data_IF_096647311560
#
_entry.id   IF_096647311560
#
_cell.length_a   1.000
_cell.length_b   1.000
_cell.length_c   1.000
_cell.angle_alpha   90.00
_cell.angle_beta   90.00
_cell.angle_gamma   90.00
#
_symmetry.space_group_name_H-M   'P 1'
#
loop_
_entity.id
_entity.type
_entity.pdbx_description
1 polymer ?
#
# COMPACT_ATOMS: atom_id res chain seq x y z
N UNK A 1 20.28 -39.47 55.54
CA UNK A 1 19.62 -38.39 54.26
C UNK A 1 17.97 -38.31 54.79
N UNK A 2 17.67 -37.13 55.30
CA UNK A 2 16.47 -36.80 56.03
C UNK A 2 14.95 -36.78 54.38
N UNK A 3 14.56 -38.16 54.58
CA UNK A 3 13.16 -38.57 53.32
C UNK A 3 12.64 -37.09 53.31
N UNK A 4 11.80 -36.23 54.58
CA UNK A 4 11.30 -35.50 54.38
C UNK A 4 12.23 -34.39 53.49
N UNK A 5 13.41 -34.12 53.17
CA UNK A 5 14.00 -33.09 52.31
C UNK A 5 14.04 -33.28 50.71
N UNK A 6 13.97 -34.67 50.26
CA UNK A 6 13.59 -35.31 49.53
C UNK A 6 12.42 -34.69 49.00
N UNK A 7 10.96 -34.60 49.37
CA UNK A 7 9.92 -34.61 49.15
C UNK A 7 9.41 -33.07 48.83
N UNK A 8 10.49 -32.38 49.53
CA UNK A 8 10.46 -30.48 49.10
C UNK A 8 11.00 -30.77 47.82
N UNK A 9 12.04 -31.04 47.32
CA UNK A 9 13.01 -31.03 45.98
C UNK A 9 11.92 -31.90 45.06
N UNK A 10 11.31 -32.82 45.68
CA UNK A 10 10.44 -33.59 44.09
C UNK A 10 8.89 -32.20 43.93
N UNK A 11 8.43 -31.55 45.25
CA UNK A 11 7.70 -30.61 45.33
C UNK A 11 7.64 -29.27 44.30
N UNK A 12 9.25 -28.91 44.22
CA UNK A 12 9.45 -27.53 43.88
C UNK A 12 9.75 -27.68 42.12
N UNK A 13 9.82 -29.43 41.90
CA UNK A 13 9.68 -29.46 40.41
C UNK A 13 8.94 -29.51 39.84
N UNK A 14 8.09 -29.58 40.32
CA UNK A 14 6.66 -30.18 39.45
C UNK A 14 6.11 -28.29 39.33
N UNK A 15 6.79 -27.46 39.87
CA UNK A 15 5.79 -26.10 39.45
C UNK A 15 6.37 -25.14 38.57
N UNK A 16 7.18 -25.85 37.59
CA UNK A 16 7.92 -25.14 36.13
C UNK A 16 7.57 -25.77 34.97
N UNK A 17 6.74 -26.61 34.93
CA UNK A 17 6.18 -27.33 33.75
C UNK A 17 5.01 -26.09 33.33
N UNK A 18 4.41 -25.17 33.19
CA UNK A 18 3.40 -24.63 32.27
C UNK A 18 3.72 -24.45 31.06
N UNK A 19 3.36 -25.33 30.44
CA UNK A 19 3.02 -24.71 28.93
C UNK A 19 2.70 -23.44 28.63
N UNK A 20 3.69 -22.40 28.41
CA UNK A 20 3.00 -21.71 27.71
C UNK A 20 2.24 -21.73 26.28
N UNK A 21 1.34 -21.84 26.59
CA UNK A 21 0.80 -21.65 25.45
C UNK A 21 0.47 -20.30 25.03
N UNK A 22 1.72 -20.01 24.30
CA UNK A 22 1.69 -19.05 22.49
C UNK A 22 0.34 -19.26 21.72
N UNK A 23 -0.56 -18.90 22.14
CA UNK A 23 -1.52 -18.30 21.25
C UNK A 23 -1.33 -17.42 20.10
N UNK A 24 -0.14 -18.35 19.63
CA UNK A 24 0.44 -17.53 18.13
C UNK A 24 -0.88 -18.07 17.21
N UNK A 25 -1.67 -17.43 17.47
CA UNK A 25 -2.95 -17.35 16.19
C UNK A 25 -2.75 -16.34 15.37
N UNK A 26 -1.22 -16.93 14.86
CA UNK A 26 -1.13 -16.69 13.74
C UNK A 26 -1.69 -17.30 12.70
N UNK A 27 -2.75 -16.77 12.18
CA UNK A 27 -3.57 -16.40 11.26
C UNK A 27 -2.82 -16.03 10.18
N UNK A 28 -1.83 -16.64 9.76
CA UNK A 28 -1.19 -16.13 8.26
C UNK A 28 -2.07 -16.16 7.41
N UNK A 29 -2.85 -15.11 7.56
CA UNK A 29 -3.67 -14.78 6.14
C UNK A 29 -2.18 -14.15 5.24
N UNK A 30 -1.97 -14.97 3.73
CA UNK A 30 -1.14 -14.44 3.09
C UNK A 30 -1.00 -13.33 3.13
N UNK A 31 0.49 -12.29 3.28
CA UNK A 31 0.60 -11.33 3.13
C UNK A 31 0.53 -10.60 1.75
N UNK A 32 -0.80 -9.80 1.34
CA UNK A 32 -1.31 -9.53 -0.04
C UNK A 32 -0.04 -9.03 -0.47
N UNK A 33 0.34 -9.54 -1.54
CA UNK A 33 2.01 -8.68 -2.08
C UNK A 33 1.52 -6.93 -2.52
N UNK A 34 2.58 -6.25 -3.17
CA UNK A 34 2.00 -4.72 -3.46
C UNK A 34 1.96 -4.99 -4.65
N UNK A 35 2.00 -5.53 -5.84
CA UNK A 35 1.28 -6.00 -6.67
C UNK A 35 -0.43 -6.36 -7.05
N UNK A 36 -0.80 -7.05 -5.31
CA UNK A 36 -2.35 -7.70 -5.82
C UNK A 36 -2.82 -6.45 -5.05
N UNK A 37 -2.33 -5.57 -4.03
CA UNK A 37 -2.61 -4.33 -3.38
C UNK A 37 -2.71 -3.86 -4.02
N UNK A 38 -1.94 -3.08 -5.15
CA UNK A 38 -2.36 -2.19 -6.29
C UNK A 38 -3.59 -1.78 -7.07
N UNK A 39 -4.07 -3.42 -7.39
CA UNK A 39 -4.99 -3.16 -8.48
C UNK A 39 -6.73 -3.05 -7.67
N UNK A 40 -6.85 -2.39 -8.40
CA UNK A 40 -8.61 -1.56 -8.19
C UNK A 40 -8.87 -0.28 -8.35
N UNK A 41 -9.09 0.25 -7.84
CA UNK A 41 -9.98 2.14 -8.46
C UNK A 41 -9.37 2.68 -6.99
N UNK A 42 -8.62 3.52 -6.83
CA UNK A 42 -8.38 4.59 -5.88
C UNK A 42 -8.15 6.28 -6.34
N UNK A 43 -8.92 7.10 -5.31
CA UNK A 43 -9.41 8.33 -4.91
C UNK A 43 -8.75 9.06 -4.60
N UNK A 44 -8.34 10.47 -5.09
CA UNK A 44 -8.14 11.13 -3.71
C UNK A 44 -8.78 12.43 -4.67
N UNK A 45 -9.88 12.88 -3.35
CA UNK A 45 -11.27 13.83 -3.35
C UNK A 45 -10.46 15.19 -2.52
N UNK A 46 -10.51 16.62 -3.08
CA UNK A 46 -10.16 18.07 -2.95
C UNK A 46 -11.25 18.41 -2.41
N UNK A 47 -11.68 19.42 -1.63
CA UNK A 47 -12.00 20.35 -0.91
C UNK A 47 -13.47 21.20 -1.48
N UNK A 48 -13.20 21.28 -2.94
CA UNK A 48 -13.75 21.95 -4.28
C UNK A 48 -14.66 20.90 -4.97
N UNK A 49 -14.40 19.96 -4.49
CA UNK A 49 -15.72 18.77 -5.13
C UNK A 49 -14.58 17.97 -6.33
N UNK A 50 -13.42 18.77 -6.93
CA UNK A 50 -12.58 17.81 -7.62
C UNK A 50 -11.73 16.65 -6.98
N UNK A 51 -11.97 15.54 -8.05
CA UNK A 51 -10.95 14.93 -7.57
C UNK A 51 -10.04 13.94 -8.62
N UNK A 52 -9.01 13.33 -8.00
CA UNK A 52 -8.36 12.42 -8.87
C UNK A 52 -8.27 10.86 -9.07
N UNK A 53 -8.69 10.28 -9.83
CA UNK A 53 -8.05 8.72 -9.84
C UNK A 53 -7.74 7.79 -10.66
N UNK A 54 -7.16 6.83 -9.96
CA UNK A 54 -6.46 6.01 -10.70
C UNK A 54 -6.96 4.90 -10.45
N UNK A 55 -6.69 3.85 -11.75
CA UNK A 55 -7.60 2.24 -12.56
C UNK A 55 -6.25 1.91 -12.32
N UNK A 56 -5.99 0.66 -11.46
CA UNK A 56 -5.01 -0.70 -11.59
C UNK A 56 -5.63 -1.75 -12.12
N UNK A 57 -5.30 -2.15 -13.40
CA UNK A 57 -5.46 -3.40 -13.59
C UNK A 57 -5.04 -4.29 -13.74
N UNK A 58 -5.56 -5.92 -13.66
CA UNK A 58 -4.43 -7.02 -13.36
C UNK A 58 -3.79 -7.14 -14.71
N UNK A 59 -4.08 -6.66 -15.95
CA UNK A 59 -3.31 -7.05 -17.16
C UNK A 59 -2.11 -6.18 -16.90
N UNK A 60 -1.58 -4.91 -16.06
CA UNK A 60 -0.33 -3.96 -15.97
C UNK A 60 -1.18 -2.47 -16.92
N UNK A 61 -2.32 -2.82 -17.36
CA UNK A 61 -2.70 -1.47 -17.83
C UNK A 61 -3.20 -0.60 -16.67
N UNK A 62 -3.45 0.86 -16.80
CA UNK A 62 -3.72 1.80 -16.19
C UNK A 62 -4.64 3.12 -16.65
N UNK A 63 -5.50 3.14 -15.70
CA UNK A 63 -6.35 4.64 -16.44
C UNK A 63 -6.13 5.80 -15.17
N UNK A 64 -5.68 6.93 -15.44
CA UNK A 64 -5.89 8.57 -14.75
C UNK A 64 -7.17 9.24 -15.21
N UNK A 65 -7.65 9.72 -14.39
CA UNK A 65 -8.91 10.56 -14.61
C UNK A 65 -8.38 11.77 -13.42
N UNK A 66 -8.60 13.05 -13.80
CA UNK A 66 -8.68 14.30 -12.83
C UNK A 66 -10.06 15.16 -13.39
N UNK A 67 -10.93 15.37 -12.51
CA UNK A 67 -12.30 16.20 -12.67
C UNK A 67 -11.76 17.82 -11.59
N UNK A 68 -11.28 18.16 -12.74
CA UNK A 68 -11.38 20.04 -11.87
C UNK A 68 -12.82 20.45 -11.96
N UNK A 69 -13.14 21.55 -10.88
CA UNK A 69 -14.05 22.37 -11.44
C UNK A 69 -13.76 23.51 -12.07
N UNK A 70 -14.57 24.38 -12.85
CA UNK A 70 -14.77 25.47 -13.28
C UNK A 70 -14.36 26.42 -11.98
N UNK A 71 -13.58 27.28 -12.48
CA UNK A 71 -13.51 28.87 -11.33
C UNK A 71 -14.53 29.16 -11.69
N UNK A 72 -15.13 29.61 -13.06
CA UNK A 72 -16.21 30.56 -13.34
C UNK A 72 -17.49 30.52 -13.71
N UNK A 73 -17.39 28.95 -13.96
CA UNK A 73 -18.52 28.24 -14.47
C UNK A 73 -19.12 26.99 -13.30
N UNK A 74 -20.57 26.50 -14.10
CA UNK A 74 -20.70 25.36 -13.15
C UNK A 74 -20.50 24.38 -14.11
N UNK A 75 -19.62 23.78 -13.40
CA UNK A 75 -19.28 22.46 -14.44
C UNK A 75 -18.03 22.04 -13.76
N UNK A 76 -16.93 20.65 -14.80
CA UNK A 76 -16.17 20.26 -14.56
C UNK A 76 -15.21 19.88 -16.00
N UNK A 77 -14.47 20.26 -15.69
CA UNK A 77 -12.87 19.76 -16.51
C UNK A 77 -12.42 18.25 -16.21
N UNK A 78 -12.81 17.48 -17.76
CA UNK A 78 -12.21 15.88 -16.80
C UNK A 78 -11.18 15.74 -18.18
N UNK A 79 -9.80 15.57 -17.44
CA UNK A 79 -8.68 14.94 -17.89
C UNK A 79 -8.31 13.46 -18.16
N UNK A 80 -8.28 12.88 -19.32
CA UNK A 80 -7.78 11.25 -19.44
C UNK A 80 -6.75 10.98 -19.66
N UNK A 81 -6.20 10.00 -18.96
CA UNK A 81 -4.48 9.30 -19.59
C UNK A 81 -4.46 7.51 -18.90
N UNK A 82 -4.08 7.14 -20.15
CA UNK A 82 -4.14 5.44 -20.26
C UNK A 82 -2.75 5.58 -20.63
N UNK A 83 -2.32 3.64 -20.38
CA UNK A 83 -1.09 3.23 -20.38
C UNK A 83 -1.04 2.23 -20.08
N UNK A 84 0.81 2.02 -19.75
CA UNK A 84 0.60 0.68 -18.70
C UNK A 84 1.04 1.02 -17.42
N UNK A 85 1.62 0.01 -16.27
CA UNK A 85 2.48 0.37 -15.43
C UNK A 85 3.28 -0.74 -14.91
N UNK A 86 4.13 -0.85 -14.17
CA UNK A 86 5.41 -1.99 -13.80
C UNK A 86 5.46 -1.29 -12.52
N UNK A 87 5.30 -1.97 -11.19
CA UNK A 87 6.25 -2.08 -9.96
C UNK A 87 7.47 -2.79 -9.59
N UNK A 88 8.75 -1.98 -9.22
CA UNK A 88 9.78 -2.57 -9.44
C UNK A 88 10.48 -2.01 -7.72
N UNK A 89 11.18 -3.51 -6.89
CA UNK A 89 11.81 -2.85 -5.88
C UNK A 89 12.51 -1.89 -5.56
N UNK A 90 12.69 -0.86 -5.02
CA UNK A 90 13.24 0.57 -5.03
C UNK A 90 14.69 -0.29 -4.74
N UNK A 91 16.08 0.55 -5.30
CA UNK A 91 17.42 0.30 -5.32
C UNK A 91 18.34 1.30 -4.15
N UNK A 92 17.38 2.42 -4.31
CA UNK A 92 17.39 3.70 -3.72
C UNK A 92 16.89 3.59 -1.82
N UNK A 93 16.10 2.95 -1.83
CA UNK A 93 14.92 3.16 -0.68
C UNK A 93 14.68 1.42 0.16
N UNK A 94 14.91 1.41 0.93
CA UNK A 94 15.00 0.03 1.53
C UNK A 94 13.38 -0.24 1.73
N UNK A 95 12.96 -1.08 1.27
CA UNK A 95 11.66 -1.50 1.37
C UNK A 95 10.36 -0.85 1.07
N UNK A 96 10.72 -0.24 0.03
CA UNK A 96 10.03 0.33 -0.96
C UNK A 96 9.98 -0.20 -2.41
N UNK A 97 8.90 0.58 -3.02
CA UNK A 97 8.66 -0.05 -4.48
C UNK A 97 8.55 1.32 -5.15
N UNK A 98 9.41 1.25 -6.62
CA UNK A 98 8.66 2.41 -7.16
C UNK A 98 7.80 2.56 -8.33
N UNK A 99 7.27 2.72 -9.11
CA UNK A 99 5.79 2.40 -9.69
C UNK A 99 6.10 3.43 -11.08
N UNK A 100 6.27 2.60 -12.07
CA UNK A 100 6.53 3.13 -13.68
C UNK A 100 5.42 3.46 -14.19
N UNK A 101 4.44 4.66 -14.77
CA UNK A 101 3.90 4.63 -15.65
C UNK A 101 4.64 4.84 -16.65
N UNK A 102 4.31 4.11 -17.73
CA UNK A 102 4.22 4.48 -19.58
C UNK A 102 3.36 4.90 -20.42
N UNK A 103 2.93 6.27 -20.70
CA UNK A 103 1.94 6.75 -20.69
C UNK A 103 1.78 7.06 -22.36
N UNK A 104 0.63 6.25 -22.67
CA UNK A 104 0.33 6.22 -24.38
C UNK A 104 -0.02 7.42 -24.62
N UNK A 105 1.25 8.38 -24.81
CA UNK A 105 0.55 9.60 -25.77
C UNK A 105 0.91 9.70 -27.48
N UNK A 106 0.57 10.30 -28.36
CA UNK A 106 0.23 10.28 -29.76
C UNK A 106 1.38 11.01 -29.91
N UNK A 107 2.42 11.94 -29.14
CA UNK A 107 3.55 12.45 -29.31
C UNK A 107 4.73 12.05 -29.32
N UNK A 108 4.58 11.40 -27.89
CA UNK A 108 6.15 10.44 -27.52
C UNK A 108 5.70 9.65 -26.37
N UNK A 109 6.47 8.61 -26.05
CA UNK A 109 6.82 7.75 -24.78
C UNK A 109 6.89 8.57 -23.82
N UNK A 110 6.30 8.61 -22.83
CA UNK A 110 6.31 9.49 -21.51
C UNK A 110 6.46 8.17 -20.45
N UNK A 111 7.64 8.26 -19.84
CA UNK A 111 7.73 7.43 -18.67
C UNK A 111 7.77 8.31 -17.29
N UNK A 112 6.78 7.99 -16.87
CA UNK A 112 7.15 8.56 -15.21
C UNK A 112 7.15 7.61 -13.72
N UNK A 113 8.25 8.18 -13.32
CA UNK A 113 8.10 7.45 -11.86
C UNK A 113 7.67 7.86 -10.65
N UNK A 114 7.40 7.28 -9.54
CA UNK A 114 6.45 7.53 -8.04
C UNK A 114 6.99 6.69 -7.71
N UNK A 115 7.48 6.70 -6.21
CA UNK A 115 7.63 5.94 -5.10
C UNK A 115 6.55 5.75 -4.19
N UNK A 116 6.31 4.41 -4.27
CA UNK A 116 5.23 3.78 -3.03
C UNK A 116 5.60 3.94 -1.85
N UNK A 117 4.73 4.92 -1.05
CA UNK A 117 5.70 5.33 0.21
C UNK A 117 5.29 4.34 0.94
N UNK A 118 3.48 3.80 0.85
CA UNK A 118 2.69 3.29 1.88
C UNK A 118 1.79 2.64 0.77
N UNK A 119 1.39 1.48 1.14
CA UNK A 119 0.47 0.63 0.48
C UNK A 119 -1.00 0.32 1.50
N UNK A 120 -2.02 0.01 1.59
CA UNK A 120 -2.60 -1.00 2.19
C UNK A 120 -4.20 -1.35 1.06
N UNK A 121 -4.82 -2.01 2.12
CA UNK A 121 -5.89 -2.42 1.47
C UNK A 121 -6.78 -1.65 1.17
N UNK A 122 -6.62 -0.38 1.79
CA UNK A 122 -7.89 0.75 1.65
C UNK A 122 -6.99 2.27 1.62
N UNK A 123 -5.84 2.33 1.67
CA UNK A 123 -5.06 3.38 1.45
C UNK A 123 -3.67 3.27 0.50
N UNK A 124 -3.36 4.04 -0.27
CA UNK A 124 -2.47 4.22 -1.48
C UNK A 124 -1.88 5.28 -1.12
N UNK A 125 -0.01 5.63 -1.09
CA UNK A 125 0.37 6.92 -0.99
C UNK A 125 1.73 6.71 -2.02
N UNK A 126 1.57 7.91 -2.79
CA UNK A 126 2.63 8.16 -3.84
C UNK A 126 3.17 9.38 -3.98
N UNK A 127 4.90 9.45 -4.13
CA UNK A 127 5.57 10.63 -3.95
C UNK A 127 6.36 10.55 -4.96
N UNK A 128 7.22 11.65 -5.16
CA UNK A 128 8.17 11.88 -6.19
C UNK A 128 9.79 11.34 -5.37
N UNK A 129 10.74 10.68 -5.95
CA UNK A 129 11.99 10.64 -5.20
C UNK A 129 12.35 11.91 -5.01
N UNK A 130 12.76 12.65 -5.21
CA UNK A 130 13.44 13.80 -4.54
C UNK A 130 12.66 14.89 -3.89
N UNK A 131 11.22 14.51 -3.19
CA UNK A 131 10.41 15.78 -3.12
C UNK A 131 10.03 15.29 -1.59
N UNK A 132 10.84 15.41 -0.56
CA UNK A 132 9.75 15.20 0.75
C UNK A 132 8.74 16.05 0.69
N UNK A 133 8.04 16.81 -0.15
CA UNK A 133 7.37 18.01 0.33
C UNK A 133 5.38 17.78 -0.02
N UNK A 134 5.14 16.47 -1.13
CA UNK A 134 3.85 15.92 -1.69
C UNK A 134 3.83 14.86 -1.57
N UNK A 135 3.24 13.78 -1.19
CA UNK A 135 2.68 12.67 -1.19
C UNK A 135 1.45 13.22 -1.40
N UNK A 136 0.77 12.61 -2.72
CA UNK A 136 -0.66 12.16 -2.74
C UNK A 136 -0.87 11.03 -2.05
N UNK A 137 -1.73 11.16 -1.46
CA UNK A 137 -3.01 9.84 -0.50
C UNK A 137 -4.20 9.68 -1.26
N UNK A 138 -4.41 8.27 -1.53
CA UNK A 138 -5.48 7.74 -2.35
C UNK A 138 -5.90 7.25 -1.49
N UNK A 139 -7.51 7.07 -1.80
CA UNK A 139 -8.31 6.29 -0.65
C UNK A 139 -9.16 5.21 -1.76
N UNK A 140 -8.82 3.61 -1.54
CA UNK A 140 -9.56 2.85 -2.44
C UNK A 140 -11.22 2.94 -2.46
N UNK A 141 -10.85 2.77 -3.86
CA UNK A 141 -13.31 3.02 -4.16
C UNK A 141 -13.39 1.50 -4.19
N UNK A 142 -14.76 1.08 -3.26
CA UNK A 142 -15.18 -0.18 -3.15
C UNK A 142 -16.10 -0.39 -4.37
#
# INVERSE_FOLDING_TARGET
MNKKLLTYFLLLFLAVTMPSCSNDNDNDEPESSVEDLIVGVWKEEFDDGSYSMLTFNNDGTYAYTIQEKYAEQEGYNTYKEYGTYVIQKSSAYRDKYILTFFIKSKAENIQEDLLIASISKSKLILSYEDKNDKATEYTRVE
#
